data_IF_576968287569
#
_entry.id   IF_576968287569
#
_cell.length_a   1.000
_cell.length_b   1.000
_cell.length_c   1.000
_cell.angle_alpha   90.00
_cell.angle_beta   90.00
_cell.angle_gamma   90.00
#
_symmetry.space_group_name_H-M   'P 1'
#
loop_
_entity.id
_entity.type
_entity.pdbx_description
1 polymer ?
#
# COMPACT_ATOMS: atom_id res chain seq x y z
N UNK A 1 -4.78 4.13 33.71
CA UNK A 1 -5.44 3.58 32.35
C UNK A 1 -7.11 3.91 31.86
N UNK A 2 -7.82 4.23 32.88
CA UNK A 2 -9.51 4.82 32.70
C UNK A 2 -9.19 6.30 31.81
N UNK A 3 -8.41 7.60 32.43
CA UNK A 3 -8.22 8.43 31.83
C UNK A 3 -7.65 8.00 30.06
N UNK A 4 -7.10 7.43 30.01
CA UNK A 4 -6.47 7.14 28.69
C UNK A 4 -7.59 6.40 27.82
N UNK A 5 -8.67 5.70 28.58
CA UNK A 5 -9.63 4.86 27.46
C UNK A 5 -10.61 6.26 27.27
N UNK A 6 -10.63 7.05 28.20
CA UNK A 6 -11.25 8.66 27.63
C UNK A 6 -11.20 9.34 26.76
N UNK A 7 -9.88 9.32 26.82
CA UNK A 7 -9.21 10.03 25.68
C UNK A 7 -9.61 9.19 24.54
N UNK A 8 -9.02 7.76 24.14
CA UNK A 8 -9.38 7.02 23.59
C UNK A 8 -10.95 7.13 22.76
N UNK A 9 -11.59 6.69 23.37
CA UNK A 9 -13.24 6.99 23.29
C UNK A 9 -13.57 8.00 22.99
N UNK A 10 -12.56 9.59 23.14
CA UNK A 10 -13.25 11.13 22.23
C UNK A 10 -12.46 10.68 21.00
N UNK A 11 -11.35 10.28 20.83
CA UNK A 11 -10.54 10.31 19.64
C UNK A 11 -11.05 9.15 18.38
N UNK A 12 -11.63 8.13 18.60
CA UNK A 12 -11.76 7.14 17.80
C UNK A 12 -13.42 7.16 18.30
N UNK A 13 -13.85 8.16 16.68
CA UNK A 13 -15.31 7.98 16.81
C UNK A 13 -15.54 8.00 15.07
N UNK A 14 -17.24 7.28 14.75
CA UNK A 14 -17.29 7.86 13.41
C UNK A 14 -18.07 8.86 13.27
N UNK A 15 -18.51 8.89 11.92
CA UNK A 15 -18.99 10.34 11.62
C UNK A 15 -20.07 11.24 12.26
N UNK A 16 -20.72 10.06 12.45
CA UNK A 16 -22.26 9.91 13.74
C UNK A 16 -21.76 10.29 15.05
N UNK A 17 -20.52 10.39 15.40
CA UNK A 17 -19.95 10.59 16.69
C UNK A 17 -20.38 9.10 17.98
N UNK A 18 -20.36 8.10 17.12
CA UNK A 18 -20.34 6.82 17.93
C UNK A 18 -19.30 6.53 17.98
N UNK A 19 -19.11 5.89 19.61
CA UNK A 19 -17.49 5.84 19.52
C UNK A 19 -17.13 4.25 18.93
N UNK A 20 -15.87 4.14 18.70
CA UNK A 20 -15.91 3.02 18.37
C UNK A 20 -14.20 2.38 19.16
N UNK A 21 -14.61 1.31 19.59
CA UNK A 21 -14.07 0.24 20.37
C UNK A 21 -12.96 -0.99 20.05
N UNK A 22 -11.92 -1.38 20.84
CA UNK A 22 -10.80 -2.08 20.41
C UNK A 22 -10.89 -3.15 21.58
N UNK A 23 -10.59 -4.67 20.90
CA UNK A 23 -10.38 -5.80 21.73
C UNK A 23 -9.41 -5.17 22.91
N UNK A 24 -9.86 -5.98 24.50
CA UNK A 24 -9.48 -5.31 25.46
C UNK A 24 -7.76 -5.44 25.29
N UNK A 25 -7.06 -6.37 24.63
CA UNK A 25 -5.97 -7.04 24.62
C UNK A 25 -4.97 -5.99 23.71
N UNK A 26 -5.96 -5.69 22.53
CA UNK A 26 -5.05 -4.60 21.96
C UNK A 26 -4.97 -3.12 22.50
N UNK A 27 -6.08 -2.76 23.24
CA UNK A 27 -6.17 -1.60 23.78
C UNK A 27 -5.12 -1.54 25.09
N UNK A 28 -4.98 -2.49 26.03
CA UNK A 28 -3.66 -2.84 26.86
C UNK A 28 -2.57 -2.58 25.84
N UNK A 29 -2.38 -3.43 25.00
CA UNK A 29 -0.52 -3.33 24.08
C UNK A 29 -0.86 -1.76 23.70
N UNK A 30 -1.52 -0.99 23.17
CA UNK A 30 -1.54 0.15 23.09
C UNK A 30 -1.55 1.46 23.81
N UNK A 31 -2.08 0.84 25.41
CA UNK A 31 -1.50 1.68 26.41
C UNK A 31 -0.79 1.71 26.89
N UNK A 32 0.26 0.44 27.02
CA UNK A 32 1.77 -0.18 27.39
C UNK A 32 3.02 0.72 26.60
N UNK A 33 2.17 1.43 25.24
CA UNK A 33 3.69 1.85 24.30
C UNK A 33 3.82 3.26 24.93
N UNK A 34 2.80 3.74 25.64
CA UNK A 34 2.92 4.93 26.13
C UNK A 34 3.25 4.76 27.99
N UNK A 35 2.25 4.26 28.45
CA UNK A 35 2.89 3.34 29.77
C UNK A 35 4.64 3.11 30.25
N UNK A 36 5.66 3.43 30.00
CA UNK A 36 6.89 3.27 29.95
C UNK A 36 7.53 2.58 30.70
N UNK A 37 6.70 3.07 32.43
CA UNK A 37 7.15 2.88 33.34
C UNK A 37 6.36 1.56 34.01
N UNK A 38 5.46 0.98 33.43
CA UNK A 38 4.42 -0.40 34.06
C UNK A 38 3.76 0.73 35.13
N UNK A 39 3.51 1.81 34.98
CA UNK A 39 3.13 1.89 36.67
C UNK A 39 1.44 2.09 36.51
N UNK A 40 1.14 2.14 35.22
CA UNK A 40 -0.17 1.67 35.13
C UNK A 40 -1.29 3.57 34.86
N UNK A 41 -0.41 4.39 35.51
CA UNK A 41 -0.54 6.01 34.69
C UNK A 41 0.34 6.49 33.48
N UNK A 42 -0.37 7.72 33.11
CA UNK A 42 0.52 7.93 31.75
C UNK A 42 0.88 9.49 32.81
N UNK A 43 2.42 9.85 32.89
CA UNK A 43 2.74 10.92 33.52
C UNK A 43 3.25 11.78 32.24
N UNK A 44 3.33 13.28 32.70
CA UNK A 44 3.46 14.58 31.87
C UNK A 44 4.30 13.76 30.45
N UNK A 45 5.48 13.55 30.87
CA UNK A 45 6.42 13.17 29.52
C UNK A 45 6.10 12.37 29.09
N UNK A 46 5.20 11.05 29.33
CA UNK A 46 4.86 10.13 28.81
C UNK A 46 3.62 10.91 27.61
N UNK A 47 2.60 11.29 28.41
CA UNK A 47 2.04 12.01 27.09
C UNK A 47 2.43 13.25 26.33
N UNK A 48 3.34 13.42 27.07
CA UNK A 48 3.86 14.50 25.57
C UNK A 48 4.58 13.72 24.62
N UNK A 49 4.86 12.47 24.92
CA UNK A 49 5.37 11.31 23.82
C UNK A 49 4.45 10.64 22.68
N UNK A 50 3.49 10.44 23.66
CA UNK A 50 1.89 9.92 23.05
C UNK A 50 1.37 11.20 22.59
N UNK A 51 1.23 12.37 22.42
CA UNK A 51 0.91 13.52 22.27
C UNK A 51 1.70 13.59 20.86
N UNK A 52 2.71 14.04 20.67
CA UNK A 52 3.58 13.89 19.61
C UNK A 52 3.43 13.59 18.48
N UNK A 53 3.48 11.80 19.33
CA UNK A 53 4.20 10.83 17.58
C UNK A 53 2.71 10.14 17.52
N UNK A 54 1.78 10.46 18.67
CA UNK A 54 0.16 9.58 18.00
C UNK A 54 -0.46 10.11 18.19
N UNK A 55 -1.00 11.17 18.85
CA UNK A 55 -2.36 11.59 19.11
C UNK A 55 -2.62 12.84 17.88
N UNK A 56 -1.48 13.42 17.44
CA UNK A 56 -1.64 14.66 16.52
C UNK A 56 -1.49 14.01 15.01
N UNK A 57 -0.80 13.25 14.97
CA UNK A 57 -0.94 12.06 13.28
C UNK A 57 -2.57 11.81 13.55
N UNK A 58 -2.84 11.07 14.73
CA UNK A 58 -4.52 10.63 14.18
C UNK A 58 -5.58 11.50 14.29
N UNK A 59 -5.74 12.82 14.57
CA UNK A 59 -6.36 13.71 14.68
C UNK A 59 -6.29 14.72 13.70
N UNK A 60 -5.41 14.58 13.25
CA UNK A 60 -4.60 15.57 12.03
C UNK A 60 -4.08 14.90 10.74
N UNK A 61 -4.35 13.84 10.73
CA UNK A 61 -4.01 12.76 8.96
C UNK A 61 -3.39 14.09 7.78
N UNK A 62 -1.93 13.77 7.68
CA UNK A 62 -1.59 14.63 6.27
C UNK A 62 -1.85 13.29 5.27
N UNK A 63 -2.75 13.25 4.19
CA UNK A 63 -3.37 11.95 3.53
C UNK A 63 -2.89 12.06 2.09
N UNK A 64 -2.58 11.02 1.57
CA UNK A 64 -2.04 10.80 0.21
C UNK A 64 -3.27 10.02 -0.82
N UNK A 65 -3.84 10.53 -1.97
CA UNK A 65 -4.59 9.69 -2.82
C UNK A 65 -3.43 9.13 -3.87
N UNK A 66 -3.31 7.39 -3.48
CA UNK A 66 -2.68 6.97 -4.53
C UNK A 66 -3.50 5.93 -5.81
N UNK A 67 -3.77 6.25 -7.14
CA UNK A 67 -4.52 5.68 -8.23
C UNK A 67 -3.82 4.74 -8.60
N UNK A 68 -3.35 3.35 -8.46
CA UNK A 68 -2.76 2.50 -9.01
C UNK A 68 -3.25 2.00 -10.35
N UNK A 69 -2.02 2.22 -11.41
CA UNK A 69 -2.44 1.75 -12.82
C UNK A 69 -3.89 1.53 -13.59
N UNK A 70 -4.74 2.64 -13.32
CA UNK A 70 -5.51 2.48 -14.07
C UNK A 70 -5.62 3.03 -15.59
N UNK A 71 -4.96 2.50 -16.37
CA UNK A 71 -4.16 2.46 -17.43
C UNK A 71 -5.15 2.18 -18.65
N UNK A 72 -5.09 2.07 -19.99
CA UNK A 72 -5.58 1.44 -21.14
C UNK A 72 -5.32 -0.33 -21.32
N UNK A 73 -4.18 -0.43 -21.27
CA UNK A 73 -4.19 -2.15 -21.17
C UNK A 73 -4.76 -2.96 -20.46
N UNK A 74 -5.17 -2.07 -18.88
CA UNK A 74 -5.66 -2.99 -17.87
C UNK A 74 -7.33 -2.74 -17.74
N UNK A 75 -7.98 -1.51 -18.71
CA UNK A 75 -9.43 -1.71 -18.82
C UNK A 75 -9.63 -2.42 -20.05
N UNK A 76 -9.03 -1.97 -21.14
CA UNK A 76 -9.68 -1.84 -22.84
C UNK A 76 -8.88 -2.18 -23.67
N UNK A 77 -7.18 -2.66 -23.20
CA UNK A 77 -6.17 -2.90 -24.29
C UNK A 77 -5.90 -4.60 -23.68
N UNK A 78 -4.55 -4.87 -23.74
CA UNK A 78 -4.29 -6.34 -23.41
C UNK A 78 -3.90 -7.21 -22.49
N UNK A 79 -4.09 -6.42 -21.39
CA UNK A 79 -4.37 -7.24 -20.01
C UNK A 79 -5.91 -6.76 -19.32
N UNK A 80 -6.45 -6.62 -20.09
CA UNK A 80 -7.88 -6.23 -19.85
C UNK A 80 -8.17 -6.68 -18.50
N UNK A 81 -8.60 -6.38 -17.66
CA UNK A 81 -9.16 -7.45 -16.03
C UNK A 81 -10.39 -7.79 -16.01
N UNK A 82 -11.54 -7.29 -17.05
CA UNK A 82 -12.66 -7.87 -17.23
C UNK A 82 -12.59 -8.99 -18.15
N UNK A 83 -11.31 -9.70 -18.84
CA UNK A 83 -11.10 -11.08 -19.26
C UNK A 83 -10.59 -11.65 -18.49
N UNK A 84 -10.77 -11.37 -17.45
CA UNK A 84 -9.60 -12.38 -16.34
C UNK A 84 -10.77 -13.29 -15.18
N UNK A 85 -10.55 -13.99 -15.01
CA UNK A 85 -11.61 -15.12 -13.71
C UNK A 85 -12.38 -14.63 -13.18
N UNK A 86 -12.25 -13.40 -12.33
CA UNK A 86 -12.81 -12.46 -11.52
C UNK A 86 -14.44 -12.15 -12.50
N UNK A 87 -13.95 -11.98 -14.22
CA UNK A 87 -15.21 -11.65 -14.67
C UNK A 87 -15.46 -9.68 -14.06
N UNK A 88 -14.62 -9.03 -13.50
CA UNK A 88 -14.84 -7.95 -12.94
C UNK A 88 -14.44 -6.33 -14.01
N UNK A 89 -15.85 -5.28 -14.37
CA UNK A 89 -15.72 -4.39 -15.45
C UNK A 89 -14.30 -3.99 -14.53
N UNK A 90 -13.27 -3.45 -14.97
CA UNK A 90 -12.15 -2.31 -14.36
C UNK A 90 -12.90 -0.78 -14.83
N UNK A 91 -13.55 -1.04 -15.67
CA UNK A 91 -14.12 1.10 -16.07
C UNK A 91 -15.21 1.12 -14.85
N UNK A 92 -15.58 0.46 -14.10
CA UNK A 92 -16.32 0.79 -12.73
C UNK A 92 -15.71 1.56 -11.84
N UNK A 93 -14.48 1.61 -12.08
CA UNK A 93 -13.66 2.10 -10.50
C UNK A 93 -13.57 4.25 -11.36
N UNK A 94 -13.47 4.07 -12.44
CA UNK A 94 -13.52 5.00 -12.93
C UNK A 94 -14.57 6.13 -12.33
N UNK A 95 -15.63 6.38 -12.23
CA UNK A 95 -16.67 7.03 -11.58
C UNK A 95 -16.55 7.68 -10.15
N UNK A 96 -16.39 6.05 -9.24
CA UNK A 96 -16.01 6.74 -7.97
C UNK A 96 -14.92 7.64 -7.52
N UNK A 97 -13.67 6.95 -8.50
CA UNK A 97 -12.05 7.08 -7.88
C UNK A 97 -12.28 8.83 -8.53
N UNK A 98 -13.08 9.21 -9.88
CA UNK A 98 -13.59 10.63 -9.83
C UNK A 98 -14.19 11.47 -8.67
N UNK A 99 -15.15 10.70 -8.18
CA UNK A 99 -15.76 11.40 -7.38
C UNK A 99 -15.26 11.74 -6.28
N UNK A 100 -14.09 10.90 -5.95
CA UNK A 100 -13.30 11.42 -4.96
C UNK A 100 -12.51 12.54 -5.12
N UNK A 101 -11.76 12.71 -5.84
CA UNK A 101 -11.15 13.89 -6.98
C UNK A 101 -11.86 15.10 -6.68
N UNK A 102 -13.24 14.98 -7.25
CA UNK A 102 -13.96 15.91 -7.16
C UNK A 102 -14.30 16.78 -5.41
N UNK A 103 -14.67 15.68 -5.00
CA UNK A 103 -15.45 16.02 -3.35
C UNK A 103 -14.20 15.60 -2.67
N UNK A 104 -13.00 15.42 -2.33
CA UNK A 104 -12.38 15.17 -0.97
C UNK A 104 -11.16 16.00 -1.71
N UNK A 105 -11.05 16.68 -0.54
CA UNK A 105 -9.21 17.67 -0.30
C UNK A 105 -8.41 16.76 0.46
N UNK A 106 -7.86 15.66 -0.50
CA UNK A 106 -6.59 15.23 -0.09
C UNK A 106 -5.38 16.14 -0.55
N UNK A 107 -4.60 15.43 0.84
CA UNK A 107 -2.93 16.93 0.66
C UNK A 107 -2.35 16.80 -0.48
N UNK A 108 -1.97 15.06 -1.48
CA UNK A 108 -1.55 14.99 -2.43
C UNK A 108 -1.95 13.84 -2.93
N UNK A 109 -1.93 14.11 -4.48
CA UNK A 109 -2.55 13.08 -5.38
C UNK A 109 -1.82 12.32 -6.65
N UNK A 110 -1.48 10.89 -6.37
CA UNK A 110 -0.61 10.21 -6.79
C UNK A 110 -1.29 9.04 -8.10
N UNK A 111 -0.54 9.49 -9.32
CA UNK A 111 -0.94 7.85 -10.00
C UNK A 111 0.38 7.08 -10.55
N UNK A 112 0.02 5.54 -10.27
CA UNK A 112 1.12 4.96 -10.41
C UNK A 112 0.70 4.72 -12.04
N UNK A 113 1.98 4.04 -12.90
CA UNK A 113 2.25 4.26 -14.49
C UNK A 113 2.93 2.80 -14.49
N UNK A 114 2.01 1.63 -14.43
CA UNK A 114 3.29 0.27 -15.24
C UNK A 114 3.41 0.81 -16.83
N UNK A 115 5.01 0.65 -16.81
CA UNK A 115 5.86 1.31 -17.79
C UNK A 115 6.94 0.41 -18.75
N UNK A 116 6.59 -0.41 -19.04
CA UNK A 116 7.43 -1.48 -19.68
C UNK A 116 7.88 -1.41 -20.77
N UNK A 117 9.79 -1.61 -20.75
CA UNK A 117 10.36 -1.27 -21.85
C UNK A 117 9.69 -2.57 -22.89
N UNK A 118 9.74 -2.43 -24.50
CA UNK A 118 9.30 -3.70 -24.89
C UNK A 118 9.62 -5.25 -24.73
N UNK A 119 11.02 -5.14 -24.31
CA UNK A 119 11.72 -6.80 -24.19
C UNK A 119 11.80 -6.84 -22.76
N UNK A 120 10.62 -6.48 -21.97
CA UNK A 120 10.85 -6.50 -20.60
C UNK A 120 10.14 -8.54 -20.41
N UNK A 121 10.74 -8.44 -19.19
CA UNK A 121 10.78 -10.04 -18.75
C UNK A 121 10.10 -10.90 -18.70
N UNK A 122 8.81 -9.98 -18.03
CA UNK A 122 7.62 -10.08 -17.84
C UNK A 122 6.24 -11.01 -18.65
N UNK A 123 6.99 -10.60 -19.80
CA UNK A 123 6.18 -10.70 -21.37
C UNK A 123 6.51 -12.13 -21.63
N UNK A 124 5.38 -12.43 -22.05
CA UNK A 124 5.76 -14.39 -22.72
C UNK A 124 6.58 -14.22 -24.10
N UNK A 125 6.46 -12.76 -24.80
CA UNK A 125 6.94 -12.82 -26.03
C UNK A 125 8.60 -12.51 -25.99
N UNK A 126 9.44 -12.24 -24.79
CA UNK A 126 10.24 -11.92 -24.58
C UNK A 126 11.07 -13.49 -24.06
N UNK A 127 10.26 -14.22 -24.01
CA UNK A 127 10.83 -15.60 -22.53
C UNK A 127 11.88 -16.07 -23.30
N UNK A 128 12.40 -16.39 -24.62
CA UNK A 128 13.54 -16.69 -24.76
C UNK A 128 14.86 -15.53 -25.06
N UNK A 129 14.78 -14.00 -24.63
CA UNK A 129 15.72 -13.53 -24.49
C UNK A 129 16.48 -13.79 -22.88
N UNK A 130 15.97 -14.43 -21.90
CA UNK A 130 16.31 -14.88 -20.73
C UNK A 130 16.56 -15.88 -20.55
N UNK A 131 17.59 -16.38 -19.72
CA UNK A 131 17.96 -17.28 -19.55
C UNK A 131 17.28 -18.41 -18.34
N UNK A 132 16.80 -19.35 -18.16
CA UNK A 132 16.01 -20.02 -17.44
C UNK A 132 17.10 -20.58 -16.19
N UNK A 133 16.36 -20.83 -15.12
CA UNK A 133 17.16 -21.19 -14.09
C UNK A 133 16.38 -22.79 -14.24
N UNK A 134 17.72 -24.06 -14.13
CA UNK A 134 17.10 -25.29 -13.58
C UNK A 134 16.10 -25.67 -12.76
N UNK A 135 15.81 -24.99 -11.79
CA UNK A 135 14.75 -25.11 -10.94
C UNK A 135 13.53 -25.03 -11.40
N UNK A 136 13.23 -23.88 -12.41
CA UNK A 136 11.94 -23.28 -13.33
C UNK A 136 10.99 -24.69 -13.45
N UNK A 137 10.08 -24.45 -12.95
CA UNK A 137 9.12 -25.88 -12.91
C UNK A 137 8.15 -25.94 -14.12
N UNK A 138 8.68 -24.86 -15.15
CA UNK A 138 8.07 -25.33 -16.39
C UNK A 138 9.31 -24.86 -17.56
N UNK A 139 9.59 -25.39 -18.82
CA UNK A 139 10.88 -25.18 -19.35
C UNK A 139 10.41 -23.67 -20.59
N UNK A 140 11.38 -23.40 -20.92
CA UNK A 140 11.40 -22.31 -21.91
C UNK A 140 9.82 -22.91 -23.14
N UNK A 141 10.22 -24.39 -23.56
CA UNK A 141 9.16 -24.57 -24.30
C UNK A 141 8.40 -24.64 -24.20
N UNK A 142 7.94 -24.96 -23.38
CA UNK A 142 6.27 -25.33 -22.47
C UNK A 142 5.29 -24.32 -21.81
N UNK A 143 6.16 -23.12 -21.46
CA UNK A 143 5.41 -22.34 -20.63
C UNK A 143 4.41 -21.33 -21.57
N UNK A 144 3.67 -21.04 -20.69
CA UNK A 144 2.38 -20.04 -20.83
C UNK A 144 2.43 -19.11 -20.80
N UNK A 145 0.93 -18.35 -21.17
CA UNK A 145 0.73 -17.25 -20.91
C UNK A 145 -0.14 -17.66 -19.48
N UNK A 146 0.41 -16.62 -18.30
CA UNK A 146 0.21 -16.62 -16.64
C UNK A 146 0.82 -18.15 -16.02
N UNK A 147 1.94 -18.47 -16.69
CA UNK A 147 2.34 -19.20 -16.19
C UNK A 147 3.52 -18.59 -15.42
N UNK A 148 4.05 -18.99 -13.83
CA UNK A 148 5.19 -18.55 -13.33
C UNK A 148 6.40 -19.46 -13.16
N UNK A 149 7.59 -18.50 -14.19
CA UNK A 149 8.88 -19.19 -14.19
C UNK A 149 10.10 -18.73 -13.31
N UNK A 150 11.45 -19.52 -13.82
CA UNK A 150 12.09 -19.20 -12.45
C UNK A 150 13.29 -18.60 -13.37
N UNK A 151 13.70 -17.24 -14.17
CA UNK A 151 15.20 -17.06 -14.65
C UNK A 151 16.43 -17.50 -13.92
N UNK A 152 17.56 -17.35 -14.25
CA UNK A 152 18.69 -17.42 -13.85
C UNK A 152 19.22 -16.04 -13.87
N UNK A 153 19.73 -16.10 -11.82
CA UNK A 153 19.96 -14.49 -11.54
C UNK A 153 20.72 -15.31 -10.21
N UNK A 154 21.20 -13.96 -9.42
CA UNK A 154 21.40 -13.91 -8.04
C UNK A 154 20.73 -13.15 -7.32
N UNK A 155 19.71 -13.81 -6.49
CA UNK A 155 19.52 -14.81 -6.73
C UNK A 155 18.49 -15.50 -7.99
N UNK A 156 17.63 -16.66 -7.98
CA UNK A 156 17.29 -17.08 -9.14
C UNK A 156 15.72 -15.99 -8.87
N UNK A 157 15.15 -15.59 -10.30
CA UNK A 157 13.95 -14.59 -10.37
C UNK A 157 13.09 -15.19 -10.72
N UNK A 158 11.83 -15.19 -9.41
CA UNK A 158 10.79 -16.11 -9.96
C UNK A 158 9.63 -15.02 -11.01
N UNK A 159 9.29 -15.00 -12.15
CA UNK A 159 8.68 -14.26 -12.76
C UNK A 159 6.84 -14.96 -13.28
N UNK A 160 6.03 -14.22 -13.16
CA UNK A 160 4.48 -14.31 -13.97
C UNK A 160 4.98 -13.85 -15.24
N UNK A 161 4.49 -14.79 -15.88
CA UNK A 161 4.27 -14.08 -18.05
C UNK A 161 3.25 -13.67 -18.12
N UNK A 162 2.98 -12.72 -18.77
CA UNK A 162 2.18 -11.90 -18.87
C UNK A 162 1.80 -11.66 -20.48
N UNK A 163 0.54 -11.03 -21.41
CA UNK A 163 0.70 -10.42 -22.43
C UNK A 163 2.19 -9.25 -22.42
N UNK A 164 2.25 -8.86 -23.90
CA UNK A 164 2.28 -7.80 -23.52
C UNK A 164 1.67 -6.13 -22.99
N UNK A 165 1.91 -5.52 -22.32
CA UNK A 165 1.04 -4.84 -21.73
C UNK A 165 1.86 -3.01 -21.51
N UNK A 166 1.34 -1.83 -21.17
CA UNK A 166 1.81 -0.80 -20.97
C UNK A 166 3.21 -0.23 -21.40
N UNK A 167 3.26 -1.06 -22.38
CA UNK A 167 4.90 -0.38 -23.31
C UNK A 167 4.52 0.78 -23.71
N UNK A 168 5.86 1.27 -22.52
CA UNK A 168 6.50 2.69 -22.94
C UNK A 168 6.23 3.67 -24.01
N UNK A 169 5.13 4.70 -23.69
CA UNK A 169 4.63 5.56 -25.01
C UNK A 169 3.70 4.90 -26.10
N UNK A 170 3.61 3.56 -25.65
CA UNK A 170 2.41 3.54 -26.25
C UNK A 170 0.89 4.08 -25.44
N UNK A 171 -0.08 3.52 -26.48
CA UNK A 171 -1.36 4.01 -26.04
C UNK A 171 -1.67 2.84 -24.81
N UNK A 172 -1.51 1.10 -24.55
CA UNK A 172 -1.94 1.06 -23.70
C UNK A 172 -1.22 1.32 -22.24
N UNK A 173 -0.07 2.52 -21.99
CA UNK A 173 0.40 3.00 -21.22
C UNK A 173 -0.19 3.90 -20.55
N UNK A 174 -1.03 4.48 -21.36
CA UNK A 174 -1.60 5.40 -20.75
C UNK A 174 -2.62 5.85 -19.86
N UNK A 175 -3.05 6.42 -18.72
CA UNK A 175 -4.16 6.60 -17.88
C UNK A 175 -5.62 6.44 -18.89
N UNK A 176 -6.23 5.82 -18.55
CA UNK A 176 -7.57 5.97 -19.53
C UNK A 176 -8.33 7.20 -19.39
N UNK A 177 -8.89 7.75 -20.67
CA UNK A 177 -9.47 9.18 -20.85
C UNK A 177 -9.87 9.79 -20.35
N UNK A 178 -10.95 8.99 -19.53
CA UNK A 178 -12.18 8.58 -18.22
C UNK A 178 -11.46 8.72 -17.04
N UNK A 179 -10.46 9.06 -16.66
CA UNK A 179 -9.95 9.69 -15.44
C UNK A 179 -9.78 10.72 -15.58
N UNK A 180 -9.76 11.19 -14.48
CA UNK A 180 -9.37 12.56 -13.85
C UNK A 180 -8.03 12.60 -13.62
N UNK A 181 -7.31 13.56 -14.55
CA UNK A 181 -5.82 13.80 -13.75
C UNK A 181 -5.90 15.11 -13.57
N UNK A 182 -5.08 15.55 -12.25
CA UNK A 182 -5.02 16.59 -11.59
C UNK A 182 -3.44 17.41 -12.37
N UNK A 183 -3.73 18.38 -12.50
CA UNK A 183 -2.49 19.26 -12.82
C UNK A 183 -1.35 19.43 -12.09
N UNK A 184 -1.59 18.85 -10.98
CA UNK A 184 -0.28 19.49 -9.76
C UNK A 184 -0.01 17.40 -9.23
N UNK A 185 -0.79 16.91 -9.84
CA UNK A 185 -1.08 15.50 -9.91
C UNK A 185 0.77 14.95 -9.87
N UNK A 186 1.35 13.49 -9.01
CA UNK A 186 2.59 12.89 -9.24
C UNK A 186 2.42 11.57 -9.94
N UNK A 187 3.14 11.55 -11.21
CA UNK A 187 3.01 10.11 -11.84
C UNK A 187 4.20 9.12 -10.81
N UNK A 188 4.13 8.13 -11.01
CA UNK A 188 5.25 6.91 -10.40
C UNK A 188 4.60 6.07 -11.54
N UNK A 189 6.09 6.01 -12.23
CA UNK A 189 6.50 4.74 -13.07
C UNK A 189 7.18 4.00 -12.90
N UNK A 190 6.80 2.73 -13.02
CA UNK A 190 7.14 1.25 -12.30
C UNK A 190 7.61 0.62 -13.27
N UNK A 191 7.97 -0.90 -13.10
CA UNK A 191 8.39 -1.91 -14.28
C UNK A 191 9.77 -1.29 -15.26
N UNK A 192 9.81 -0.26 -15.60
CA UNK A 192 10.87 0.20 -15.87
C UNK A 192 11.91 -0.24 -16.36
N UNK A 193 12.53 -1.09 -15.95
CA UNK A 193 13.71 -2.56 -16.39
C UNK A 193 13.39 -3.24 -16.64
N UNK A 194 14.14 -3.34 -17.91
CA UNK A 194 13.70 -4.52 -18.62
C UNK A 194 13.72 -6.40 -17.76
N UNK A 195 14.39 -5.91 -16.38
CA UNK A 195 14.88 -7.12 -16.25
C UNK A 195 14.35 -7.61 -14.76
N UNK A 196 13.31 -6.86 -14.38
CA UNK A 196 12.88 -6.95 -13.07
C UNK A 196 11.24 -6.60 -13.49
N UNK A 197 10.23 -7.33 -12.92
CA UNK A 197 8.72 -6.81 -12.71
C UNK A 197 9.09 -5.88 -11.17
N UNK A 198 8.05 -5.12 -11.60
CA UNK A 198 7.25 -3.90 -10.14
C UNK A 198 6.17 -4.15 -10.34
N UNK A 199 5.31 -5.14 -9.12
CA UNK A 199 4.28 -4.82 -8.92
C UNK A 199 3.49 -3.62 -8.28
N UNK A 200 4.30 -3.31 -6.95
CA UNK A 200 4.20 -2.42 -5.99
C UNK A 200 4.75 -0.97 -6.47
N UNK A 201 4.00 0.19 -6.49
CA UNK A 201 4.24 1.19 -6.65
C UNK A 201 6.02 1.84 -5.89
N UNK A 202 6.00 1.06 -5.01
CA UNK A 202 7.22 1.40 -3.86
C UNK A 202 8.74 0.91 -3.97
N UNK A 203 9.00 -0.36 -4.76
CA UNK A 203 9.68 -1.16 -5.13
C UNK A 203 9.20 -2.06 -6.10
N UNK A 204 10.36 -2.87 -6.86
CA UNK A 204 10.71 -3.66 -8.05
C UNK A 204 10.21 -5.05 -6.79
N UNK A 205 9.86 -5.93 -7.25
CA UNK A 205 9.56 -7.18 -7.19
C UNK A 205 10.56 -8.12 -6.00
N UNK A 206 11.68 -7.63 -6.46
CA UNK A 206 13.00 -8.17 -5.93
C UNK A 206 13.55 -7.58 -4.66
N UNK A 207 12.59 -6.12 -4.50
CA UNK A 207 13.08 -5.08 -3.37
C UNK A 207 14.67 -4.44 -4.12
N UNK A 208 14.86 -4.53 -4.85
CA UNK A 208 16.64 -3.95 -5.40
C UNK A 208 16.14 -2.43 -5.74
N UNK A 209 15.57 -1.88 -6.61
CA UNK A 209 15.34 -0.46 -6.69
C UNK A 209 13.61 0.20 -6.65
N UNK A 210 13.68 1.19 -5.64
CA UNK A 210 12.98 1.91 -5.30
C UNK A 210 12.49 3.00 -6.35
N UNK A 211 11.35 3.27 -5.98
CA UNK A 211 10.33 4.24 -6.80
C UNK A 211 10.42 5.52 -6.26
N UNK A 212 10.24 6.34 -6.80
CA UNK A 212 10.23 7.83 -6.18
C UNK A 212 9.46 7.97 -5.39
N UNK A 213 8.46 6.49 -5.12
CA UNK A 213 7.08 7.40 -4.40
C UNK A 213 7.27 7.49 -2.78
N UNK A 214 7.69 6.54 -2.13
CA UNK A 214 8.55 6.96 -0.86
C UNK A 214 9.06 8.33 -0.59
N UNK A 215 10.09 8.65 -1.61
CA UNK A 215 10.75 10.07 -1.27
C UNK A 215 9.46 11.35 -1.40
N UNK A 216 8.89 11.17 -1.96
CA UNK A 216 7.41 12.07 -2.81
C UNK A 216 6.40 11.82 -1.01
N UNK A 217 6.25 10.93 -1.05
CA UNK A 217 5.37 10.87 0.66
C UNK A 217 5.91 11.21 1.66
N UNK A 218 7.56 11.28 1.60
CA UNK A 218 8.21 11.31 2.90
C UNK A 218 8.25 12.99 2.75
N UNK A 219 8.47 14.00 1.96
CA UNK A 219 8.33 15.38 1.33
C UNK A 219 7.46 15.88 1.70
N UNK A 220 6.49 14.92 1.21
CA UNK A 220 4.61 15.98 1.66
C UNK A 220 4.24 15.54 3.00
N UNK A 221 5.23 14.64 3.89
CA UNK A 221 5.03 14.60 5.51
C UNK A 221 3.39 13.33 5.37
N UNK A 222 3.44 12.74 4.43
CA UNK A 222 1.94 12.30 4.12
C UNK A 222 2.20 10.62 5.60
N UNK A 223 1.02 10.70 5.99
CA UNK A 223 0.78 10.13 7.39
C UNK A 223 -0.38 8.85 6.81
N UNK A 224 -0.94 9.21 6.00
CA UNK A 224 -2.09 8.23 5.04
C UNK A 224 -2.34 7.89 3.88
N UNK A 225 -2.02 6.63 3.58
CA UNK A 225 -2.07 6.31 2.54
C UNK A 225 -3.36 5.78 2.00
N UNK A 226 -4.26 6.07 1.09
CA UNK A 226 -5.50 5.97 0.59
C UNK A 226 -5.28 5.22 -0.96
N UNK A 227 -5.35 3.92 -1.40
CA UNK A 227 -4.83 3.16 -2.31
C UNK A 227 -6.12 2.88 -3.11
N UNK A 228 -6.33 3.23 -4.43
CA UNK A 228 -7.41 2.19 -5.41
C UNK A 228 -6.87 1.83 -6.44
N UNK A 229 -7.85 1.13 -7.13
CA UNK A 229 -7.31 1.18 -9.10
C UNK A 229 -6.97 -0.80 -9.54
N UNK A 230 -6.09 -0.90 -10.10
CA UNK A 230 -6.29 -2.29 -10.49
C UNK A 230 -4.66 -2.80 -10.38
N UNK A 231 -4.69 -4.14 -10.61
CA UNK A 231 -5.54 -4.79 -10.41
C UNK A 231 -5.17 -5.14 -8.69
N UNK A 232 -6.29 -5.67 -8.28
CA UNK A 232 -6.70 -5.36 -6.98
C UNK A 232 -5.67 -6.68 -5.80
N UNK A 233 -5.52 -7.39 -6.82
CA UNK A 233 -4.97 -8.84 -6.30
C UNK A 233 -3.63 -8.78 -6.05
N UNK A 234 -3.18 -7.76 -7.57
CA UNK A 234 -1.33 -7.84 -7.80
C UNK A 234 -1.00 -6.28 -7.36
N UNK A 235 -0.95 -5.12 -8.51
CA UNK A 235 -0.33 -4.00 -8.03
C UNK A 235 -0.76 -3.31 -6.85
N UNK A 236 -2.43 -2.90 -6.18
CA UNK A 236 -3.24 -2.80 -5.36
C UNK A 236 -2.40 -3.67 -4.09
N UNK A 237 -2.60 -4.60 -4.29
CA UNK A 237 -2.19 -5.69 -2.97
C UNK A 237 -0.59 -4.87 -2.78
N UNK A 238 0.58 -5.02 -3.73
CA UNK A 238 1.65 -5.26 -2.89
C UNK A 238 1.76 -3.64 -2.83
N UNK A 239 1.24 -2.66 -3.35
CA UNK A 239 1.59 -1.56 -3.04
C UNK A 239 0.55 -1.13 -1.28
N UNK A 240 -0.22 -1.70 -1.14
CA UNK A 240 -0.71 -1.78 0.23
C UNK A 240 0.52 -2.37 1.24
N UNK A 241 0.70 -3.77 0.80
CA UNK A 241 1.64 -4.20 1.69
C UNK A 241 2.99 -3.37 2.18
N UNK A 242 3.34 -3.30 1.01
CA UNK A 242 4.62 -2.32 1.00
C UNK A 242 4.55 -0.88 1.82
N UNK A 243 3.73 0.04 1.23
CA UNK A 243 2.77 0.83 2.12
C UNK A 243 2.87 0.73 3.80
N UNK A 244 2.19 -0.62 4.26
CA UNK A 244 2.16 -0.68 5.90
C UNK A 244 3.71 -1.53 5.99
N UNK A 245 4.69 -1.98 4.85
CA UNK A 245 5.86 -2.04 5.76
C UNK A 245 6.92 -0.93 5.74
N UNK A 246 6.62 0.12 4.92
CA UNK A 246 7.19 1.78 5.26
C UNK A 246 6.90 2.46 6.03
N UNK A 247 5.63 1.88 7.10
CA UNK A 247 5.02 2.75 8.40
C UNK A 247 3.93 3.57 7.77
N UNK A 248 3.12 3.58 6.69
CA UNK A 248 1.90 4.32 6.64
C UNK A 248 0.91 3.80 7.05
N UNK A 249 0.06 4.62 7.64
CA UNK A 249 -1.65 4.18 7.69
C UNK A 249 -2.37 3.80 6.26
N UNK A 250 -2.50 2.83 6.27
CA UNK A 250 -2.60 2.14 4.75
C UNK A 250 -4.36 2.02 4.62
N UNK A 251 -4.99 2.39 3.53
CA UNK A 251 -6.38 2.11 3.38
C UNK A 251 -6.68 1.71 2.13
N UNK A 252 -7.01 0.46 1.99
CA UNK A 252 -7.82 0.61 0.50
C UNK A 252 -9.25 0.30 -0.19
N UNK A 253 -9.43 1.34 -0.58
CA UNK A 253 -10.92 1.72 -1.34
C UNK A 253 -11.47 0.84 -1.92
N UNK A 254 -12.12 -0.51 -1.64
CA UNK A 254 -12.65 -1.94 -1.93
C UNK A 254 -13.59 -1.78 -3.42
N UNK A 255 -14.67 -0.88 -3.84
CA UNK A 255 -15.18 -0.26 -4.46
C UNK A 255 -14.59 0.39 -6.13
N UNK A 256 -13.46 1.11 -5.01
CA UNK A 256 -12.42 1.82 -6.26
C UNK A 256 -11.46 0.99 -6.83
N UNK A 257 -11.68 -0.60 -6.57
CA UNK A 257 -10.17 -1.80 -6.92
C UNK A 257 -11.35 -2.68 -8.29
N UNK A 258 -10.73 -3.27 -8.86
CA UNK A 258 -11.07 -4.24 -9.74
C UNK A 258 -9.79 -5.15 -9.82
N UNK A 259 -9.85 -6.61 -9.71
CA UNK A 259 -8.53 -7.89 -9.79
C UNK A 259 -8.72 -8.49 -10.65
N UNK A 260 -7.79 -9.61 -10.73
CA UNK A 260 -7.76 -10.69 -11.95
C UNK A 260 -9.17 -12.17 -11.19
N UNK A 261 -8.61 -12.48 -10.36
CA UNK A 261 -8.77 -13.58 -9.63
C UNK A 261 -9.97 -13.38 -8.06
N UNK A 262 -11.00 -13.89 -8.11
CA UNK A 262 -11.58 -13.58 -6.67
C UNK A 262 -10.91 -14.29 -5.55
N UNK A 263 -10.27 -15.25 -5.88
CA UNK A 263 -9.94 -16.17 -4.39
C UNK A 263 -8.45 -15.46 -4.27
N UNK A 264 -7.94 -15.00 -4.94
CA UNK A 264 -6.26 -13.56 -5.07
C UNK A 264 -6.66 -12.29 -4.34
N UNK A 265 -7.86 -12.10 -4.63
CA UNK A 265 -8.63 -10.81 -4.17
C UNK A 265 -8.75 -11.20 -2.63
N UNK A 266 -9.51 -11.81 -2.11
CA UNK A 266 -9.94 -12.38 -0.85
C UNK A 266 -9.05 -12.73 -0.13
N UNK A 267 -7.79 -13.46 -0.40
CA UNK A 267 -6.39 -13.51 -0.03
C UNK A 267 -5.62 -12.49 0.17
N UNK A 268 -5.52 -11.30 -0.37
CA UNK A 268 -5.11 -9.88 -0.44
C UNK A 268 -5.76 -9.19 0.55
N UNK A 269 -7.37 -8.99 0.57
CA UNK A 269 -8.07 -8.88 1.74
C UNK A 269 -7.62 -9.15 2.69
N UNK A 270 -7.47 -10.54 3.28
CA UNK A 270 -7.40 -11.22 4.34
C UNK A 270 -5.34 -10.32 4.63
N UNK A 271 -5.03 -10.58 4.06
CA UNK A 271 -3.35 -9.94 4.57
C UNK A 271 -3.08 -8.82 4.62
N UNK A 272 -4.12 -7.68 3.90
CA UNK A 272 -4.35 -6.61 4.08
C UNK A 272 -4.46 -6.46 5.58
N UNK A 273 -5.86 -6.96 6.01
CA UNK A 273 -6.19 -6.93 7.58
C UNK A 273 -5.24 -7.06 8.10
N UNK A 274 -5.08 -8.48 8.15
CA UNK A 274 -3.85 -9.00 9.28
C UNK A 274 -2.69 -8.11 9.36
N UNK A 275 -2.15 -7.43 8.43
CA UNK A 275 -1.21 -6.59 8.31
C UNK A 275 -1.28 -5.30 8.94
N UNK A 276 -2.92 -4.78 9.60
CA UNK A 276 -3.37 -3.66 10.46
C UNK A 276 -3.47 -2.49 8.99
N UNK A 277 -3.40 -2.88 7.85
CA UNK A 277 -4.29 -1.88 6.39
C UNK A 277 -5.80 -1.67 7.07
N UNK A 278 -6.50 -0.96 6.69
CA UNK A 278 -8.06 -1.37 6.33
C UNK A 278 -8.22 -1.08 4.97
N UNK A 279 -9.98 -1.90 5.03
CA UNK A 279 -10.57 -1.82 3.60
C UNK A 279 -11.89 -0.91 4.26
N UNK A 280 -12.28 0.11 3.14
CA UNK A 280 -13.41 0.77 3.25
C UNK A 280 -14.19 0.91 2.26
N UNK A 281 -15.19 1.64 2.02
CA UNK A 281 -15.65 2.19 0.96
C UNK A 281 -15.68 3.39 0.62
N UNK A 282 -15.71 4.16 -1.03
CA UNK A 282 -15.33 5.28 -1.24
C UNK A 282 -16.30 6.43 -0.36
N UNK A 283 -17.52 6.19 0.10
CA UNK A 283 -18.78 6.60 0.71
C UNK A 283 -18.41 6.88 2.19
N UNK A 284 -16.77 6.55 2.65
CA UNK A 284 -16.28 6.68 4.23
C UNK A 284 -15.10 7.67 4.12
N UNK A 285 -14.49 7.69 3.01
CA UNK A 285 -13.23 8.45 2.31
C UNK A 285 -13.41 9.98 3.17
N UNK A 286 -14.49 10.66 2.42
CA UNK A 286 -14.34 11.90 2.92
C UNK A 286 -14.47 12.30 4.39
N UNK A 287 -15.06 11.16 5.08
CA UNK A 287 -15.49 11.51 7.06
C UNK A 287 -13.76 11.39 7.29
N UNK A 288 -13.28 10.26 6.86
CA UNK A 288 -12.00 10.00 7.07
C UNK A 288 -10.39 11.13 7.15
N UNK A 289 -10.84 11.45 5.46
CA UNK A 289 -9.86 12.51 5.14
C UNK A 289 -10.17 14.02 6.24
N UNK A 290 -11.58 13.96 6.66
CA UNK A 290 -11.48 15.52 7.32
C UNK A 290 -11.84 15.23 8.59
N UNK A 291 -10.79 14.23 8.63
CA UNK A 291 -10.60 13.83 10.80
C UNK A 291 -12.26 13.67 11.43
N UNK A 292 -13.10 13.37 10.63
CA UNK A 292 -14.67 12.93 11.38
C UNK A 292 -14.98 11.76 11.26
N UNK A 293 -14.25 10.59 11.03
CA UNK A 293 -14.48 9.55 11.13
C UNK A 293 -12.83 9.18 11.55
N UNK A 294 -12.78 8.08 12.62
CA UNK A 294 -11.11 7.77 13.04
C UNK A 294 -11.14 6.53 13.24
N UNK A 295 -10.84 5.28 12.39
CA UNK A 295 -10.41 3.82 12.94
C UNK A 295 -9.68 4.07 13.44
N UNK A 296 -9.79 2.89 14.48
CA UNK A 296 -8.85 2.45 15.70
C UNK A 296 -7.67 1.78 15.16
N UNK A 297 -8.30 1.04 14.26
CA UNK A 297 -7.24 -0.16 13.49
C UNK A 297 -5.81 0.52 13.18
N UNK A 298 -6.37 2.02 12.74
CA UNK A 298 -4.80 2.80 12.23
C UNK A 298 -4.43 3.24 13.24
N UNK A 299 -5.20 3.60 14.32
CA UNK A 299 -4.49 4.28 15.52
C UNK A 299 -3.51 3.00 15.85
N UNK A 300 -4.31 1.87 16.39
CA UNK A 300 -3.46 0.64 16.79
C UNK A 300 -2.29 0.51 16.57
N UNK A 301 -2.31 0.56 14.72
CA UNK A 301 -1.01 0.11 14.23
C UNK A 301 0.07 1.23 14.49
N UNK A 302 -0.05 2.44 14.38
CA UNK A 302 0.74 3.83 14.55
C UNK A 302 1.22 3.52 16.02
N UNK A 303 0.96 3.03 16.71
CA UNK A 303 1.14 2.67 17.88
C UNK A 303 2.24 1.60 18.56
N UNK A 304 1.49 0.42 17.18
CA UNK A 304 2.84 -0.80 17.41
C UNK A 304 3.82 -0.28 16.74
N UNK A 305 4.25 0.36 15.54
CA UNK A 305 4.95 0.94 14.77
C UNK A 305 6.19 1.77 16.09
N UNK A 306 5.69 3.05 16.96
CA UNK A 306 6.17 3.30 18.05
C UNK A 306 6.93 2.28 18.49
N UNK A 307 6.28 1.15 19.31
CA UNK A 307 7.14 0.07 20.23
C UNK A 307 8.13 -0.51 19.48
N UNK A 308 7.78 -0.81 18.30
CA UNK A 308 9.28 -1.57 17.21
C UNK A 308 10.77 -0.66 17.48
N UNK A 309 10.41 0.46 16.87
CA UNK A 309 11.36 1.71 16.46
C UNK A 309 11.96 2.16 18.08
N UNK A 310 11.28 2.05 19.23
CA UNK A 310 11.61 2.37 20.52
C UNK A 310 12.22 0.93 21.16
N UNK A 311 12.20 -0.14 20.84
CA UNK A 311 13.12 -1.81 21.16
C UNK A 311 14.24 -1.31 20.58
N UNK A 312 14.30 -1.03 19.07
CA UNK A 312 15.32 -0.57 18.53
C UNK A 312 16.20 -0.25 18.67
N UNK A 313 16.01 1.21 19.24
CA UNK A 313 16.91 2.60 19.64
C UNK A 313 17.34 1.69 20.95
N UNK A 314 16.69 1.16 22.10
CA UNK A 314 16.70 0.37 23.22
C UNK A 314 18.56 -0.55 22.73
N UNK A 315 18.36 -1.56 21.94
CA UNK A 315 18.93 -2.57 21.05
C UNK A 315 20.36 -1.57 21.10
N UNK A 316 20.41 -0.67 20.69
CA UNK A 316 21.43 0.35 19.45
C UNK A 316 22.02 1.18 20.77
N UNK A 317 21.42 1.41 21.84
CA UNK A 317 21.94 2.37 22.98
C UNK A 317 22.81 1.23 23.93
N UNK A 318 22.11 -0.26 23.90
CA UNK A 318 23.03 -1.05 24.95
C UNK A 318 24.16 -1.66 24.05
N UNK A 319 24.43 -1.54 22.78
CA UNK A 319 25.67 -2.42 21.79
C UNK A 319 26.51 -0.96 22.02
N UNK A 320 26.01 0.39 21.86
CA UNK A 320 26.84 1.73 21.98
C UNK A 320 27.76 1.33 23.87
N UNK A 321 27.06 1.48 24.62
CA UNK A 321 27.42 1.14 25.80
C UNK A 321 29.27 -0.09 26.24
N UNK A 322 28.49 -1.23 25.31
CA UNK A 322 29.23 -2.31 25.37
C UNK A 322 30.42 -2.18 25.03
N UNK A 323 30.59 -1.41 23.81
CA UNK A 323 31.83 -1.07 23.08
C UNK A 323 32.47 -0.06 23.69
N UNK A 324 32.13 0.90 24.86
CA UNK A 324 32.66 2.16 25.56
C UNK A 324 33.23 1.37 26.66
N UNK A 325 32.30 0.28 27.14
CA UNK A 325 33.30 -0.60 28.28
C UNK A 325 34.23 -1.47 27.93
N UNK A 326 34.65 -1.80 26.65
CA UNK A 326 35.96 -2.86 26.03
C UNK A 326 37.66 -2.16 25.90
#
# INVERSE_FOLDING_TARGET
MEEFEMLFQSIFRNDKGTIYSLPENKFRDLFRVFDTDDDGFITKEEFSHCWENWIKIVISPTSAFLIVDVQNDFILGSLNVSEQPANQNPEEIIRPINHLLDFVSFDTVFYSLDWHPPNHMSFIDNIHQYEFDPSSPVTVNEAKLYDTVIYSGNPPIRQKLWPKHCIQNGWGAQLHDNLIVLDDAIKIYKGTYPTVESYSAFWDNNKLNQTELYNYLKEKNITDLYICGVAYDVCVYATALDSIEFGYRTIVIDDCCRGMDLNAIEEAKNDILKNNGIIINSHEVKAMVEGRDRKPELGYYLAMQLKVSNNDRQLESHMTKSLINT
#
